data_IF_993199503104
#
_entry.id   IF_993199503104
#
_cell.length_a   1.000
_cell.length_b   1.000
_cell.length_c   1.000
_cell.angle_alpha   90.00
_cell.angle_beta   90.00
_cell.angle_gamma   90.00
#
_symmetry.space_group_name_H-M   'P 1'
#
loop_
_entity.id
_entity.type
_entity.pdbx_description
1 polymer ?
#
# COMPACT_ATOMS: atom_id res chain seq x y z
N UNK A 1 20.98 6.80 2.04
CA UNK A 1 20.84 6.99 0.29
C UNK A 1 21.25 5.81 -0.06
N UNK A 2 21.97 5.02 0.28
CA UNK A 2 22.58 3.75 -0.49
C UNK A 2 20.93 2.61 0.12
N UNK A 3 20.23 2.96 1.03
CA UNK A 3 19.12 1.84 1.52
C UNK A 3 17.67 2.19 0.45
N UNK A 4 17.53 3.41 -0.23
CA UNK A 4 16.42 3.57 -0.98
C UNK A 4 17.11 2.99 -2.48
N UNK A 5 18.05 2.95 -2.61
CA UNK A 5 18.28 1.85 -4.34
C UNK A 5 18.58 1.01 -4.13
N UNK A 6 18.75 -0.18 -3.14
CA UNK A 6 18.49 -1.29 -2.72
C UNK A 6 17.14 -1.58 -2.99
N UNK A 7 16.20 -1.05 -2.27
CA UNK A 7 14.88 -1.06 -2.64
C UNK A 7 14.29 -0.76 -3.76
N UNK A 8 14.25 -0.07 -4.38
CA UNK A 8 13.84 0.47 -5.77
C UNK A 8 14.41 -0.61 -6.67
N UNK A 9 15.43 -1.31 -6.55
CA UNK A 9 15.87 -2.26 -7.49
C UNK A 9 15.34 -3.70 -6.58
N UNK A 10 15.43 -3.50 -5.43
CA UNK A 10 14.59 -5.38 -5.13
C UNK A 10 12.79 -4.92 -6.07
N UNK A 11 12.75 -3.43 -5.53
CA UNK A 11 11.11 -3.92 -6.12
C UNK A 11 11.47 -4.04 -7.60
N UNK A 12 12.08 -3.69 -8.41
CA UNK A 12 12.53 -3.89 -10.01
C UNK A 12 12.49 -5.60 -10.48
N UNK A 13 13.39 -5.77 -8.93
CA UNK A 13 13.05 -7.75 -9.34
C UNK A 13 12.18 -7.78 -9.16
N UNK A 14 11.26 -8.20 -8.16
CA UNK A 14 9.78 -8.60 -7.54
C UNK A 14 8.91 -8.33 -8.73
N UNK A 15 9.37 -6.97 -9.83
CA UNK A 15 8.47 -6.65 -10.33
C UNK A 15 8.41 -7.57 -11.98
N UNK A 16 9.60 -8.04 -12.39
CA UNK A 16 9.95 -8.59 -13.74
C UNK A 16 9.31 -10.30 -13.51
N UNK A 17 9.12 -10.59 -12.29
CA UNK A 17 8.95 -11.84 -12.28
C UNK A 17 7.53 -12.18 -11.72
N UNK A 18 6.81 -10.76 -11.17
CA UNK A 18 5.65 -11.36 -11.31
C UNK A 18 4.70 -11.84 -12.44
N UNK A 19 3.78 -12.60 -12.68
CA UNK A 19 2.73 -13.02 -13.88
C UNK A 19 1.93 -11.98 -14.24
N UNK A 20 1.51 -11.90 -15.12
CA UNK A 20 0.20 -10.48 -15.01
C UNK A 20 -0.96 -11.03 -14.54
N UNK A 21 -1.18 -12.49 -14.04
CA UNK A 21 -2.62 -12.24 -13.82
C UNK A 21 -2.62 -13.09 -12.46
N UNK A 22 -0.77 -12.96 -11.35
CA UNK A 22 -0.93 -12.76 -9.93
C UNK A 22 -2.14 -12.29 -9.12
N UNK A 23 -2.56 -12.89 -8.01
CA UNK A 23 -3.86 -12.48 -7.18
C UNK A 23 -3.11 -13.14 -6.07
N UNK A 24 -3.80 -11.94 -4.87
CA UNK A 24 -3.26 -12.54 -3.41
C UNK A 24 -4.39 -13.79 -2.86
N UNK A 25 -3.74 -14.63 -2.51
CA UNK A 25 -5.13 -15.50 -1.57
C UNK A 25 -5.08 -15.23 0.23
N UNK A 26 -6.21 -15.43 0.43
CA UNK A 26 -6.56 -15.54 2.40
C UNK A 26 -5.16 -16.73 2.70
N UNK A 27 -4.69 -16.25 3.04
CA UNK A 27 -3.82 -17.66 3.74
C UNK A 27 -2.38 -17.67 3.13
N UNK A 28 -2.06 -16.16 2.62
CA UNK A 28 -0.89 -15.99 2.16
C UNK A 28 0.18 -15.52 2.89
N UNK A 29 1.22 -16.19 3.59
CA UNK A 29 2.44 -15.68 4.53
C UNK A 29 3.42 -14.96 4.10
N UNK A 30 4.12 -13.84 4.39
CA UNK A 30 5.08 -13.43 4.28
C UNK A 30 5.86 -12.87 5.42
N UNK A 31 7.13 -13.00 5.50
CA UNK A 31 8.57 -12.83 6.81
C UNK A 31 8.53 -11.91 7.42
N UNK A 32 7.81 -11.07 6.72
CA UNK A 32 8.55 -9.63 7.25
C UNK A 32 7.53 -8.23 6.53
N UNK A 33 7.59 -7.19 7.22
CA UNK A 33 6.41 -5.99 6.64
C UNK A 33 7.29 -5.90 5.45
N UNK A 34 8.24 -5.41 5.23
CA UNK A 34 8.94 -5.06 3.87
C UNK A 34 8.35 -5.93 2.56
N UNK A 35 8.54 -6.82 2.94
CA UNK A 35 8.15 -7.94 2.01
C UNK A 35 7.19 -7.85 1.76
N UNK A 36 6.17 -8.25 2.36
CA UNK A 36 4.46 -8.19 2.20
C UNK A 36 4.14 -6.88 1.60
N UNK A 37 4.83 -5.49 1.87
CA UNK A 37 4.52 -4.84 1.65
C UNK A 37 5.13 -4.34 0.10
N UNK A 38 6.33 -4.48 -0.11
CA UNK A 38 6.85 -4.63 -1.63
C UNK A 38 6.17 -5.48 -2.58
N UNK A 39 5.85 -6.92 -2.01
CA UNK A 39 4.96 -7.43 -3.12
C UNK A 39 3.61 -6.51 -3.70
N UNK A 40 3.21 -5.99 -2.46
CA UNK A 40 1.64 -6.16 -2.85
C UNK A 40 2.05 -4.38 -3.29
N UNK A 41 2.51 -3.89 -3.50
CA UNK A 41 3.50 -2.47 -4.19
C UNK A 41 3.96 -2.89 -5.64
N UNK A 42 4.75 -4.02 -5.86
CA UNK A 42 4.44 -4.53 -7.64
C UNK A 42 3.80 -4.81 -7.63
N UNK A 43 2.68 -5.07 -7.53
CA UNK A 43 1.29 -5.68 -7.64
C UNK A 43 0.78 -5.00 -8.34
N UNK A 44 0.60 -3.73 -7.82
CA UNK A 44 -0.45 -2.53 -7.40
C UNK A 44 0.20 -1.67 -8.75
N UNK A 45 1.54 -1.60 -9.13
CA UNK A 45 2.35 -0.82 -10.12
C UNK A 45 2.00 -2.24 -11.42
N UNK A 46 1.85 -3.21 -11.37
CA UNK A 46 1.72 -4.31 -12.46
C UNK A 46 0.44 -3.96 -12.83
N UNK A 47 -0.85 -3.77 -12.11
CA UNK A 47 -1.79 -3.45 -12.28
C UNK A 47 -2.33 -2.55 -12.76
N UNK A 48 -1.46 -1.03 -11.96
CA UNK A 48 -1.41 0.08 -12.81
C UNK A 48 -2.25 0.74 -11.55
N UNK A 49 -2.24 0.87 -10.31
CA UNK A 49 -2.49 2.24 -9.56
C UNK A 49 -1.62 1.87 -8.29
N UNK A 50 -1.91 3.05 -7.68
CA UNK A 50 -0.51 3.69 -5.90
C UNK A 50 -1.66 3.03 -5.08
N UNK A 51 -0.69 2.45 -3.96
CA UNK A 51 -0.87 2.17 -3.16
C UNK A 51 -0.39 3.45 -1.58
N UNK A 52 -1.31 3.33 -0.75
CA UNK A 52 -1.19 4.08 0.51
C UNK A 52 -1.44 3.37 1.95
N UNK A 53 -0.29 3.47 2.74
CA UNK A 53 -0.44 2.85 4.25
C UNK A 53 -1.85 3.19 5.00
N UNK A 54 -2.72 2.55 5.13
CA UNK A 54 -3.88 2.90 5.94
C UNK A 54 -4.04 2.63 7.45
N UNK A 55 -4.60 1.51 8.02
CA UNK A 55 -4.95 1.34 9.43
C UNK A 55 -3.67 0.49 9.65
N UNK A 56 -3.29 0.88 10.67
CA UNK A 56 -1.90 -0.28 11.24
C UNK A 56 -2.35 0.08 13.41
N UNK A 57 -2.85 -1.64 13.88
CA UNK A 57 -3.17 -1.97 14.93
C UNK A 57 -2.45 -2.33 15.49
N UNK A 58 -1.71 -1.82 16.85
CA UNK A 58 -1.26 -2.33 17.87
C UNK A 58 -1.94 -2.86 19.14
N UNK A 59 -0.94 -3.56 19.66
CA UNK A 59 -2.00 -4.42 20.67
C UNK A 59 -0.56 -3.48 22.30
N UNK A 60 -1.57 -3.85 23.55
CA UNK A 60 -0.81 -3.25 24.23
C UNK A 60 0.76 -2.92 24.32
N UNK A 61 1.25 -3.85 24.07
CA UNK A 61 2.83 -4.24 24.42
C UNK A 61 3.59 -3.29 22.74
N UNK A 62 2.60 -2.16 21.96
CA UNK A 62 3.22 -1.37 21.10
C UNK A 62 2.95 -2.58 20.07
N UNK A 63 3.58 -3.32 19.47
CA UNK A 63 3.24 -4.49 18.77
C UNK A 63 2.50 -4.36 17.68
N UNK A 64 3.40 -4.37 16.25
CA UNK A 64 1.80 -4.37 15.58
C UNK A 64 0.98 -6.18 15.12
N UNK A 65 -0.26 -5.61 14.99
CA UNK A 65 -1.09 -6.89 15.16
C UNK A 65 -1.99 -6.88 13.87
N UNK A 66 -2.49 -6.07 13.38
CA UNK A 66 -2.77 -5.47 12.06
C UNK A 66 -2.27 -4.38 10.88
N UNK A 67 -2.14 -5.10 10.04
CA UNK A 67 -1.83 -3.74 8.57
C UNK A 67 -3.02 -3.86 7.37
N UNK A 68 -2.97 -2.34 7.16
CA UNK A 68 -3.88 -2.37 5.90
C UNK A 68 -3.50 -1.59 5.05
N UNK A 69 -3.10 -1.73 3.41
CA UNK A 69 -3.16 -1.32 2.65
C UNK A 69 -3.92 -0.71 1.39
N UNK A 70 -4.41 0.29 1.48
CA UNK A 70 -5.57 0.19 0.47
C UNK A 70 -5.18 1.19 -1.21
N UNK A 71 -5.46 1.11 -2.07
CA UNK A 71 -5.54 2.39 -3.15
C UNK A 71 -5.49 3.62 -2.88
N UNK A 72 -5.02 4.40 -3.25
CA UNK A 72 -4.19 6.16 -3.16
C UNK A 72 -5.81 6.64 -3.62
N UNK A 73 -6.60 6.00 -4.11
CA UNK A 73 -8.27 6.50 -4.54
C UNK A 73 -8.96 5.98 -3.48
N UNK A 74 -8.78 5.11 -2.58
CA UNK A 74 -9.49 4.74 -1.64
C UNK A 74 -9.76 5.92 -0.09
N UNK A 75 -11.49 5.87 0.28
CA UNK A 75 -12.11 7.08 1.15
C UNK A 75 -12.79 7.97 0.21
N UNK A 76 -13.10 8.81 1.04
CA UNK A 76 -13.87 10.25 0.46
C UNK A 76 -12.89 10.84 0.60
N UNK A 77 -13.04 12.34 -0.11
CA UNK A 77 -12.43 13.49 0.81
C UNK A 77 -13.49 14.56 1.63
N UNK A 78 -12.62 14.49 2.61
CA UNK A 78 -13.30 15.18 4.20
C UNK A 78 -13.67 16.39 3.73
N UNK A 79 -14.98 16.43 3.60
CA UNK A 79 -15.74 17.68 3.20
C UNK A 79 -16.10 18.39 4.54
N UNK A 80 -15.20 19.16 4.88
CA UNK A 80 -15.03 19.98 5.76
C UNK A 80 -14.34 21.59 5.53
N UNK A 81 -14.61 22.33 5.73
CA UNK A 81 -14.45 24.16 5.97
C UNK A 81 -13.70 23.95 7.51
N UNK A 82 -12.43 23.23 6.85
CA UNK A 82 -11.12 23.66 7.41
C UNK A 82 -9.86 23.74 6.83
N UNK A 83 -10.54 25.23 5.64
CA UNK A 83 -9.75 24.65 4.38
C UNK A 83 -8.41 25.67 4.20
N UNK A 84 -7.95 26.44 5.14
CA UNK A 84 -7.21 27.75 5.13
C UNK A 84 -5.68 26.79 4.99
N UNK A 85 -5.23 25.69 5.37
CA UNK A 85 -4.36 25.38 5.38
C UNK A 85 -3.14 24.55 4.41
N UNK A 86 -4.36 23.72 3.58
CA UNK A 86 -4.49 22.36 2.73
C UNK A 86 -4.49 22.43 1.13
N UNK A 87 -4.45 23.84 0.91
CA UNK A 87 -4.10 24.10 -0.63
C UNK A 87 -2.60 23.65 -1.28
N UNK A 88 -3.23 22.39 -1.69
CA UNK A 88 -2.34 21.68 -3.23
C UNK A 88 -2.13 20.38 -3.20
N UNK A 89 -3.34 19.54 -2.55
CA UNK A 89 -3.17 18.10 -3.26
C UNK A 89 -4.70 17.69 -3.39
N UNK A 90 -5.57 17.95 -4.52
CA UNK A 90 -6.39 17.30 -4.92
C UNK A 90 -6.08 15.45 -4.71
N UNK A 91 -6.01 15.07 -3.73
CA UNK A 91 -6.24 13.65 -3.89
C UNK A 91 -7.58 13.52 -4.27
N UNK A 92 -8.16 12.50 -5.35
CA UNK A 92 -9.03 12.40 -5.73
C UNK A 92 -9.54 10.66 -5.34
N UNK A 93 -9.86 11.38 -3.94
CA UNK A 93 -10.58 9.39 -3.69
C UNK A 93 -11.71 9.53 -3.83
N UNK A 94 -11.51 8.37 -4.70
CA UNK A 94 -13.39 8.25 -5.24
C UNK A 94 -13.84 7.17 -4.96
N UNK A 95 -13.25 6.59 -3.32
CA UNK A 95 -14.28 5.38 -2.68
C UNK A 95 -13.55 3.91 -3.09
N UNK A 96 -12.21 3.93 -3.51
CA UNK A 96 -11.78 2.85 -4.19
C UNK A 96 -12.08 1.44 -2.65
N UNK A 97 -12.41 0.61 -3.31
CA UNK A 97 -12.46 -0.69 -2.02
C UNK A 97 -11.55 -1.99 -2.10
N UNK A 98 -10.81 -1.68 -2.78
CA UNK A 98 -9.34 -2.13 -3.48
C UNK A 98 -8.52 -2.13 -2.09
N UNK A 99 -8.23 -3.14 -1.35
CA UNK A 99 -7.35 -3.35 -0.20
C UNK A 99 -7.02 -4.21 0.24
N UNK A 100 -5.88 -4.85 0.96
CA UNK A 100 -5.09 -6.19 1.53
C UNK A 100 -5.38 -5.76 3.15
N UNK A 101 -5.40 -6.70 3.56
CA UNK A 101 -5.31 -6.74 5.32
C UNK A 101 -4.24 -7.69 5.21
N UNK A 102 -3.82 -7.41 6.75
CA UNK A 102 -2.67 -8.65 7.17
C UNK A 102 -3.23 -8.67 8.72
N UNK A 103 -3.47 -9.95 9.22
CA UNK A 103 -2.83 -9.94 10.34
C UNK A 103 -1.51 -10.32 10.74
N UNK A 104 -0.73 -9.83 11.69
CA UNK A 104 0.37 -9.75 12.57
C UNK A 104 0.48 -10.56 13.50
N UNK A 105 1.79 -11.62 12.77
CA UNK A 105 1.83 -12.68 14.30
C UNK A 105 3.52 -12.82 14.54
N UNK A 106 4.34 -12.72 15.20
CA UNK A 106 5.31 -12.82 15.42
C UNK A 106 6.53 -11.72 14.30
N UNK A 107 5.83 -10.93 13.68
CA UNK A 107 6.41 -10.42 12.55
C UNK A 107 5.97 -11.10 11.53
N UNK A 108 5.56 -12.17 11.11
CA UNK A 108 4.50 -13.03 10.12
C UNK A 108 3.42 -12.08 9.58
N UNK A 109 3.62 -12.04 8.56
CA UNK A 109 2.44 -11.49 7.82
C UNK A 109 1.47 -12.47 6.86
N UNK A 110 0.30 -11.92 7.52
CA UNK A 110 -0.40 -13.12 7.48
C UNK A 110 -1.86 -12.30 6.75
N UNK A 111 -2.20 -12.39 4.57
CA UNK A 111 -3.39 -12.14 3.93
C UNK A 111 -4.67 -12.30 4.94
N UNK A 112 -5.16 -11.85 5.17
CA UNK A 112 -7.05 -11.88 5.93
C UNK A 112 -7.86 -11.61 4.98
N UNK A 113 -7.36 -10.42 4.34
CA UNK A 113 -8.77 -10.03 3.16
C UNK A 113 -8.22 -9.71 2.13
N UNK A 114 -8.66 -9.42 1.36
CA UNK A 114 -7.98 -9.08 -0.14
C UNK A 114 -8.95 -8.60 -0.92
N UNK A 115 -8.90 -7.45 -1.15
CA UNK A 115 -10.22 -6.92 -2.55
C UNK A 115 -9.79 -6.51 -3.51
N UNK A 116 -9.75 -7.11 -4.72
CA UNK A 116 -8.82 -6.68 -6.10
C UNK A 116 -9.91 -6.17 -7.05
N UNK A 117 -11.29 -5.74 -6.39
CA UNK A 117 -12.12 -4.81 -7.18
C UNK A 117 -11.55 -3.62 -7.34
N UNK A 118 -11.70 -2.48 -8.55
CA UNK A 118 -11.39 -1.07 -8.26
C UNK A 118 -12.91 -0.31 -9.03
N UNK A 119 -13.09 0.74 -8.56
CA UNK A 119 -14.19 1.64 -9.12
C UNK A 119 -13.41 2.81 -10.10
N UNK A 120 -12.21 2.95 -10.19
CA UNK A 120 -11.61 3.68 -11.44
C UNK A 120 -11.01 2.96 -12.44
N UNK A 121 -10.29 3.68 -13.49
CA UNK A 121 -9.44 3.20 -14.57
C UNK A 121 -8.32 2.97 -13.90
N UNK A 122 -7.32 1.75 -14.65
CA UNK A 122 -6.01 1.32 -13.85
C UNK A 122 -5.47 2.92 -15.19
N UNK A 123 -3.80 2.74 -14.49
CA UNK A 123 -2.81 4.19 -15.32
C UNK A 123 -2.52 3.08 -16.54
N UNK A 124 -2.52 3.31 -17.58
CA UNK A 124 -1.92 2.60 -18.66
C UNK A 124 -0.43 2.92 -18.55
N UNK A 125 0.27 1.69 -18.98
CA UNK A 125 1.58 0.44 -18.74
C UNK A 125 2.71 2.06 -19.49
N UNK A 126 2.66 2.34 -20.08
CA UNK A 126 3.29 4.53 -20.44
C UNK A 126 3.34 5.34 -19.75
N UNK A 127 2.69 5.31 -18.96
CA UNK A 127 2.45 5.98 -17.65
C UNK A 127 2.66 5.39 -16.61
N UNK A 128 2.64 4.38 -16.07
CA UNK A 128 3.54 3.42 -14.97
C UNK A 128 4.52 3.78 -14.14
N UNK A 129 5.30 4.81 -14.73
CA UNK A 129 6.36 5.56 -14.19
C UNK A 129 5.72 6.58 -13.33
N UNK A 130 4.50 7.30 -13.11
CA UNK A 130 3.53 8.50 -12.73
C UNK A 130 3.38 7.53 -11.50
N UNK A 131 2.77 6.46 -11.08
CA UNK A 131 2.22 5.86 -10.03
C UNK A 131 3.37 6.06 -9.11
N UNK A 132 2.46 7.02 -8.07
CA UNK A 132 3.18 7.26 -6.81
C UNK A 132 2.66 6.12 -5.92
N UNK A 133 3.41 5.35 -4.90
CA UNK A 133 3.24 4.36 -4.21
C UNK A 133 3.68 5.46 -2.85
N UNK A 134 3.44 5.61 -1.12
CA UNK A 134 2.99 6.42 -0.81
C UNK A 134 4.49 6.44 -0.33
N UNK A 135 4.69 7.27 0.75
CA UNK A 135 6.36 7.38 0.75
C UNK A 135 6.66 6.08 1.68
N UNK A 136 7.84 5.76 1.23
CA UNK A 136 8.70 3.92 1.52
C UNK A 136 8.63 4.37 3.36
N UNK A 137 8.36 3.24 3.59
CA UNK A 137 8.29 3.14 5.37
C UNK A 137 10.07 3.16 5.41
N UNK A 138 9.75 4.71 6.32
CA UNK A 138 11.03 4.85 7.07
C UNK A 138 10.85 4.22 8.52
N UNK A 139 11.79 3.98 9.23
CA UNK A 139 11.76 3.53 10.83
C UNK A 139 10.97 3.92 11.97
N UNK A 140 10.51 5.63 11.14
CA UNK A 140 9.80 6.19 12.27
C UNK A 140 7.86 6.55 11.69
N UNK A 141 7.65 5.57 11.20
CA UNK A 141 6.50 6.00 10.97
C UNK A 141 5.83 6.27 12.64
N UNK A 142 5.87 7.49 13.64
CA UNK A 142 5.41 7.90 14.52
C UNK A 142 3.69 8.50 13.94
N UNK A 143 2.61 7.93 14.01
CA UNK A 143 1.43 8.32 13.79
C UNK A 143 1.23 8.85 15.30
N UNK A 144 1.39 10.02 15.32
CA UNK A 144 0.61 11.18 16.07
C UNK A 144 -0.53 11.66 16.05
N UNK A 145 -1.86 10.91 16.54
CA UNK A 145 -3.31 11.35 16.42
C UNK A 145 -3.81 12.53 16.34
#
# INVERSE_FOLDING_TARGET
MAESEYETSHLAHVMRDMEKDYEFAIGMVFSNELEAYHTYVAYAIGKGFGVRNDNLLRNRKGEITRRTFVCNCAGHPINSSDQEKKYHRSEVRCGCPARIKFKVDNGIYEVIEYVSTHNHPFIPEGQKHMIRCGRMMSDTCKCYS
#
